data_IF_761212525340
#
_entry.id   IF_761212525340
#
_cell.length_a   1.000
_cell.length_b   1.000
_cell.length_c   1.000
_cell.angle_alpha   90.00
_cell.angle_beta   90.00
_cell.angle_gamma   90.00
#
_symmetry.space_group_name_H-M   'P 1'
#
loop_
_entity.id
_entity.type
_entity.pdbx_description
1 polymer ?
#
# COMPACT_ATOMS: atom_id res chain seq x y z
N UNK A 1 8.51 3.53 -6.12
CA UNK A 1 8.14 2.20 -6.67
C UNK A 1 7.90 1.27 -5.85
N UNK A 2 6.33 0.77 -5.11
CA UNK A 2 5.74 0.60 -4.11
C UNK A 2 5.96 -1.49 -4.40
N UNK A 3 6.36 -1.42 -5.57
CA UNK A 3 5.96 -3.07 -6.11
C UNK A 3 7.90 -3.89 -6.17
N UNK A 4 7.87 -4.72 -5.86
CA UNK A 4 9.65 -5.55 -5.89
C UNK A 4 9.54 -6.83 -6.44
N UNK A 5 10.26 -7.02 -7.64
CA UNK A 5 10.79 -8.77 -7.96
C UNK A 5 11.23 -9.13 -6.29
N UNK A 6 10.88 -10.68 -6.06
CA UNK A 6 11.47 -11.16 -5.22
C UNK A 6 12.58 -11.60 -5.08
N UNK A 7 12.93 -12.42 -6.52
CA UNK A 7 13.99 -12.48 -7.32
C UNK A 7 15.32 -11.36 -6.96
N UNK A 8 14.48 -10.37 -7.70
CA UNK A 8 15.52 -9.23 -7.82
C UNK A 8 16.16 -8.83 -6.09
N UNK A 9 15.45 -9.10 -5.50
CA UNK A 9 15.08 -8.93 -4.00
C UNK A 9 16.26 -9.81 -2.98
N UNK A 10 16.15 -11.14 -3.22
CA UNK A 10 16.93 -12.28 -3.35
C UNK A 10 18.43 -12.24 -4.17
N UNK A 11 18.49 -11.56 -5.16
CA UNK A 11 20.19 -11.49 -5.87
C UNK A 11 20.53 -10.80 -5.04
N UNK A 12 19.76 -9.44 -4.59
CA UNK A 12 20.36 -7.95 -3.91
C UNK A 12 21.20 -8.47 -2.73
N UNK A 13 20.75 -9.05 -2.12
CA UNK A 13 20.55 -9.56 -1.01
C UNK A 13 21.70 -10.73 -0.71
N UNK A 14 21.69 -11.55 -1.91
CA UNK A 14 22.24 -13.00 -2.08
C UNK A 14 22.16 -14.35 -1.19
N UNK A 15 20.56 -14.65 -0.95
CA UNK A 15 20.26 -15.36 -0.58
C UNK A 15 19.03 -15.96 -1.54
N UNK A 16 18.90 -17.34 -1.50
CA UNK A 16 17.58 -18.03 -2.41
C UNK A 16 16.53 -17.17 -1.97
N UNK A 17 15.66 -17.26 -3.01
CA UNK A 17 14.23 -16.88 -3.70
C UNK A 17 13.39 -17.02 -2.39
N UNK A 18 13.53 -18.28 -2.08
CA UNK A 18 12.94 -18.86 -0.93
C UNK A 18 13.20 -18.30 0.48
N UNK A 19 14.15 -18.86 0.81
CA UNK A 19 14.70 -17.10 2.14
C UNK A 19 14.00 -15.82 1.96
N UNK A 20 14.16 -15.51 0.96
CA UNK A 20 13.85 -13.94 0.80
C UNK A 20 12.25 -13.72 1.42
N UNK A 21 11.43 -15.02 0.56
CA UNK A 21 9.86 -15.12 1.11
C UNK A 21 9.67 -15.17 2.31
N UNK A 22 10.30 -16.21 2.77
CA UNK A 22 10.21 -17.22 4.60
C UNK A 22 10.32 -15.80 5.12
N UNK A 23 11.82 -14.69 4.76
CA UNK A 23 11.36 -14.00 5.54
C UNK A 23 10.93 -12.43 5.53
N UNK A 24 10.17 -12.12 4.47
CA UNK A 24 9.12 -11.37 4.55
C UNK A 24 7.93 -11.57 5.13
N UNK A 25 7.85 -13.09 5.09
CA UNK A 25 6.86 -13.82 5.53
C UNK A 25 6.87 -13.66 7.62
N UNK A 26 8.00 -13.83 7.85
CA UNK A 26 8.12 -13.37 9.33
C UNK A 26 7.91 -11.96 9.26
N UNK A 27 8.63 -11.52 8.65
CA UNK A 27 8.04 -9.90 8.85
C UNK A 27 6.82 -9.21 9.06
N UNK A 28 6.38 -9.59 7.84
CA UNK A 28 4.34 -9.56 8.07
C UNK A 28 3.92 -10.38 9.40
N UNK A 29 4.31 -11.73 9.64
CA UNK A 29 3.98 -11.76 10.90
C UNK A 29 4.07 -10.83 12.09
N UNK A 30 5.24 -10.48 12.34
CA UNK A 30 5.73 -9.48 13.62
C UNK A 30 5.03 -7.88 13.13
N UNK A 31 4.90 -7.97 12.64
CA UNK A 31 3.53 -6.69 11.99
C UNK A 31 4.79 -5.46 11.82
N UNK A 32 5.89 -5.54 11.32
CA UNK A 32 7.30 -4.83 10.91
C UNK A 32 7.08 -4.63 9.21
N UNK A 33 6.71 -5.40 8.56
CA UNK A 33 6.42 -5.00 7.11
C UNK A 33 4.42 -5.27 6.87
N UNK A 34 4.29 -4.60 6.36
CA UNK A 34 2.63 -4.36 5.54
C UNK A 34 2.54 -4.54 4.15
N UNK A 35 1.65 -5.37 3.44
CA UNK A 35 1.92 -6.01 1.73
C UNK A 35 1.05 -7.36 1.59
N UNK A 36 1.52 -7.45 0.39
CA UNK A 36 0.74 -8.58 -0.74
C UNK A 36 1.60 -8.90 -1.51
N UNK A 37 1.76 -10.72 -1.23
CA UNK A 37 2.55 -11.17 -2.46
C UNK A 37 2.11 -11.78 -3.44
N UNK A 38 2.14 -11.27 -5.06
CA UNK A 38 1.27 -11.72 -5.92
C UNK A 38 1.85 -13.19 -6.24
N UNK A 39 0.94 -13.86 -6.73
CA UNK A 39 1.36 -15.49 -7.37
C UNK A 39 2.21 -15.54 -8.21
N UNK A 40 2.70 -13.96 -9.32
CA UNK A 40 3.71 -14.45 -10.12
C UNK A 40 5.31 -13.84 -9.13
N UNK A 41 5.37 -13.76 -7.85
CA UNK A 41 6.74 -13.32 -7.33
C UNK A 41 6.68 -11.83 -7.37
N UNK A 42 5.74 -11.24 -7.11
CA UNK A 42 5.97 -9.70 -6.95
C UNK A 42 5.33 -9.25 -5.38
N UNK A 43 6.55 -8.56 -4.70
CA UNK A 43 5.87 -8.27 -3.01
C UNK A 43 5.17 -6.54 -3.80
N UNK A 44 4.22 -6.19 -3.32
CA UNK A 44 3.67 -5.04 -3.38
C UNK A 44 3.38 -4.22 -1.58
N UNK A 45 4.38 -3.44 -1.71
CA UNK A 45 4.42 -2.94 0.06
C UNK A 45 3.12 -1.76 -0.03
N UNK A 46 2.07 -2.04 1.15
CA UNK A 46 1.08 -1.05 1.19
C UNK A 46 1.23 -0.82 2.44
N UNK A 47 1.59 0.51 3.20
CA UNK A 47 1.67 1.29 4.20
C UNK A 47 0.51 1.13 5.03
N UNK A 48 0.50 1.42 6.60
CA UNK A 48 -0.09 0.92 7.60
C UNK A 48 -1.65 2.08 7.59
N UNK A 49 -1.05 3.52 6.70
CA UNK A 49 -2.12 4.57 6.71
C UNK A 49 -3.19 3.95 5.43
N UNK A 50 -2.61 3.25 4.56
CA UNK A 50 -3.28 2.84 3.63
C UNK A 50 -4.49 1.52 3.76
N UNK A 51 -3.90 0.79 4.80
CA UNK A 51 -4.49 -0.34 5.13
C UNK A 51 -5.80 0.01 6.17
N UNK A 52 -5.59 1.36 7.17
CA UNK A 52 -6.31 1.96 8.25
C UNK A 52 -7.58 2.17 7.27
N UNK A 53 -7.47 3.01 5.64
CA UNK A 53 -8.05 3.88 4.84
C UNK A 53 -9.18 2.26 4.60
N UNK A 54 -8.45 1.93 4.24
CA UNK A 54 -9.45 0.75 3.47
C UNK A 54 -10.35 0.00 5.03
N UNK A 55 -9.64 -0.01 6.05
CA UNK A 55 -10.46 -0.57 6.79
C UNK A 55 -11.66 0.27 7.81
N UNK A 56 -11.34 1.59 7.59
CA UNK A 56 -12.41 2.49 7.45
C UNK A 56 -13.36 2.45 6.60
N UNK A 57 -13.38 2.59 5.22
CA UNK A 57 -14.23 2.14 4.29
C UNK A 57 -14.72 0.96 4.64
N UNK A 58 -14.33 -0.26 5.22
CA UNK A 58 -15.22 -1.27 5.27
C UNK A 58 -16.41 -1.37 6.64
N UNK A 59 -15.50 -0.70 7.56
CA UNK A 59 -16.67 -0.28 8.46
C UNK A 59 -17.43 0.69 8.51
N UNK A 60 -17.38 1.47 7.50
CA UNK A 60 -18.47 2.45 7.09
C UNK A 60 -19.81 2.17 6.31
N UNK A 61 -19.18 1.27 5.27
CA UNK A 61 -20.12 0.91 4.33
C UNK A 61 -20.80 -0.57 4.93
N UNK A 62 -20.02 -1.59 5.85
CA UNK A 62 -20.78 -2.72 6.68
C UNK A 62 -20.48 -3.98 5.99
N UNK A 63 -21.53 -4.20 4.84
CA UNK A 63 -21.06 -4.93 3.40
C UNK A 63 -21.00 -4.47 2.50
N UNK A 64 -19.44 -4.82 2.56
CA UNK A 64 -18.83 -4.46 1.05
C UNK A 64 -18.08 -5.63 0.45
N UNK A 65 -19.37 -5.68 -0.92
CA UNK A 65 -18.83 -6.52 -2.00
C UNK A 65 -16.65 -6.87 -2.28
N UNK A 66 -16.71 -7.57 -2.81
CA UNK A 66 -15.16 -7.81 -3.43
C UNK A 66 -14.58 -6.76 -4.30
N UNK A 67 -16.02 -6.57 -5.16
CA UNK A 67 -15.86 -5.36 -6.59
C UNK A 67 -16.04 -4.19 -5.55
N UNK A 68 -16.32 -4.00 -5.32
CA UNK A 68 -16.70 -2.14 -4.27
C UNK A 68 -15.52 -2.07 -3.56
N UNK A 69 -14.60 -3.23 -3.00
CA UNK A 69 -13.13 -2.77 -1.96
C UNK A 69 -12.15 -3.05 -3.10
N UNK A 70 -12.27 -3.88 -4.11
CA UNK A 70 -11.36 -3.63 -5.40
C UNK A 70 -10.92 -2.32 -5.95
N UNK A 71 -12.35 -1.86 -6.22
CA UNK A 71 -12.40 -0.55 -6.78
C UNK A 71 -12.21 0.64 -5.87
N UNK A 72 -12.40 0.52 -4.60
CA UNK A 72 -11.97 2.03 -3.53
C UNK A 72 -10.72 1.12 -3.31
N UNK A 73 -10.00 0.30 -3.12
CA UNK A 73 -8.81 0.04 -3.12
C UNK A 73 -7.68 0.54 -3.83
N UNK A 74 -8.55 0.92 -5.81
CA UNK A 74 -7.51 1.56 -6.39
C UNK A 74 -7.84 2.71 -6.12
N UNK A 75 -8.37 3.60 -5.38
CA UNK A 75 -7.94 5.28 -4.63
C UNK A 75 -7.59 4.94 -3.49
N UNK A 76 -7.29 4.16 -2.74
CA UNK A 76 -7.16 4.13 -1.67
C UNK A 76 -5.44 3.41 -1.65
N UNK A 77 -5.10 2.71 -2.03
CA UNK A 77 -3.71 2.31 -1.99
C UNK A 77 -3.07 2.86 -3.45
N UNK A 78 -2.10 3.50 -3.75
CA UNK A 78 -1.32 4.39 -4.41
C UNK A 78 -0.29 3.51 -4.52
N UNK A 79 0.19 3.02 -5.45
CA UNK A 79 1.01 1.90 -6.48
C UNK A 79 1.82 2.64 -7.01
N UNK A 80 1.98 3.93 -7.28
CA UNK A 80 2.96 5.02 -8.21
C UNK A 80 2.96 6.25 -7.10
N UNK A 81 4.37 5.91 -6.19
CA UNK A 81 4.75 7.59 -5.50
C UNK A 81 4.82 8.90 -6.19
N UNK A 82 4.87 8.71 -7.35
CA UNK A 82 4.96 9.88 -8.00
C UNK A 82 3.66 10.48 -8.86
N UNK A 83 2.44 10.02 -7.96
CA UNK A 83 0.90 10.32 -8.20
C UNK A 83 0.50 10.90 -6.92
N UNK A 84 1.05 11.06 -6.05
CA UNK A 84 0.60 11.48 -4.51
C UNK A 84 -0.36 12.70 -4.72
N UNK A 85 0.24 14.06 -5.00
CA UNK A 85 -0.44 15.33 -5.27
C UNK A 85 -1.71 15.30 -5.61
N UNK A 86 -1.83 14.71 -7.00
CA UNK A 86 -3.26 14.70 -7.58
C UNK A 86 -4.57 14.01 -6.44
N UNK A 87 -4.06 12.71 -5.75
CA UNK A 87 -5.26 12.18 -4.65
C UNK A 87 -5.38 12.56 -3.73
N UNK A 88 -4.54 13.61 -3.18
CA UNK A 88 -4.77 14.02 -1.38
C UNK A 88 -6.07 14.91 -2.08
N UNK A 89 -5.56 15.67 -3.65
CA UNK A 89 -7.07 16.73 -3.27
C UNK A 89 -8.38 16.11 -3.67
N UNK A 90 -8.37 14.73 -3.67
CA UNK A 90 -9.58 14.49 -3.97
C UNK A 90 -10.45 13.43 -2.95
N UNK A 91 -9.48 13.45 -1.57
CA UNK A 91 -9.57 13.02 -0.57
C UNK A 91 -9.72 14.10 0.73
N UNK A 92 -9.46 14.71 0.30
CA UNK A 92 -9.55 15.60 1.60
C UNK A 92 -10.19 17.23 0.51
N UNK A 93 -11.20 17.30 0.71
CA UNK A 93 -12.39 18.14 0.20
C UNK A 93 -11.73 19.64 0.50
N UNK A 94 -12.39 20.71 -0.71
CA UNK A 94 -12.16 21.78 -1.38
C UNK A 94 -11.75 22.94 0.28
N UNK A 95 -11.68 22.18 1.48
CA UNK A 95 -12.06 22.98 2.78
C UNK A 95 -10.60 23.22 3.27
N UNK A 96 -9.53 22.24 3.42
CA UNK A 96 -8.41 22.29 4.32
C UNK A 96 -7.38 22.52 3.45
N UNK A 97 -7.20 23.34 2.15
CA UNK A 97 -6.40 24.19 1.44
C UNK A 97 -5.60 25.50 1.95
N UNK A 98 -6.37 25.61 2.66
CA UNK A 98 -5.92 27.44 3.02
C UNK A 98 -5.07 27.30 3.66
N UNK A 99 -4.73 26.46 4.83
CA UNK A 99 -3.00 26.03 5.75
C UNK A 99 -2.18 25.74 4.85
N UNK A 100 -1.42 25.56 3.71
CA UNK A 100 -0.18 25.14 2.91
C UNK A 100 0.08 26.67 2.63
N UNK A 101 -0.22 27.26 2.17
CA UNK A 101 0.59 28.37 1.45
C UNK A 101 1.03 29.67 3.26
N UNK A 102 2.04 29.09 3.51
CA UNK A 102 2.78 29.95 3.91
C UNK A 102 4.24 29.19 4.73
N UNK A 103 4.48 29.13 3.69
CA UNK A 103 6.44 29.45 4.38
C UNK A 103 7.81 29.59 3.15
N UNK A 104 8.21 30.17 2.97
CA UNK A 104 9.43 31.26 2.18
C UNK A 104 10.13 30.13 1.34
#
# INVERSE_FOLDING_TARGET
MKVVMLEELATHFKIRTQDCIDRIQDLQKEGQLTGVIDDRGKFIYITVEELESVAKFIKQNGRVSIRELAESSNLLINLNPDNTDIRKKLIVGDADIDMIEVTE
#
